data_IF_217874234856
#
_entry.id   IF_217874234856
#
_cell.length_a   1.000
_cell.length_b   1.000
_cell.length_c   1.000
_cell.angle_alpha   90.00
_cell.angle_beta   90.00
_cell.angle_gamma   90.00
#
_symmetry.space_group_name_H-M   'P 1'
#
loop_
_entity.id
_entity.type
_entity.pdbx_description
1 polymer ?
#
# COMPACT_ATOMS: atom_id res chain seq x y z
N UNK A 1 -71.05 -21.00 16.12
CA UNK A 1 -71.43 -20.24 16.93
C UNK A 1 -70.66 -19.05 16.87
N UNK A 2 -71.12 -18.33 15.91
CA UNK A 2 -70.44 -17.17 15.44
C UNK A 2 -70.32 -15.64 16.56
N UNK A 3 -69.29 -15.42 17.27
CA UNK A 3 -69.31 -14.05 17.47
C UNK A 3 -68.00 -12.79 17.12
N UNK A 4 -68.33 -11.99 16.60
CA UNK A 4 -67.79 -10.45 16.11
C UNK A 4 -67.37 -10.01 17.14
N UNK A 5 -66.36 -9.01 17.35
CA UNK A 5 -65.58 -7.77 18.04
C UNK A 5 -66.52 -6.92 18.13
N UNK A 6 -66.54 -6.56 19.33
CA UNK A 6 -67.40 -4.99 19.65
C UNK A 6 -66.20 -3.77 19.85
N UNK A 7 -66.70 -2.78 19.05
CA UNK A 7 -66.13 -1.62 19.37
C UNK A 7 -66.09 -1.02 20.65
N UNK A 8 -65.15 -0.18 21.06
CA UNK A 8 -65.36 1.41 21.49
C UNK A 8 -63.83 1.71 22.31
N UNK A 9 -63.81 3.01 22.40
CA UNK A 9 -62.57 3.86 23.17
C UNK A 9 -61.37 4.00 22.26
N UNK A 10 -60.69 5.20 21.39
CA UNK A 10 -61.12 6.26 21.73
C UNK A 10 -60.31 6.64 22.37
N UNK A 11 -59.11 7.57 22.68
CA UNK A 11 -58.61 8.90 23.16
C UNK A 11 -57.51 8.93 23.07
N UNK A 12 -56.85 10.01 22.82
CA UNK A 12 -55.25 10.58 22.88
C UNK A 12 -54.65 10.39 21.54
N UNK A 13 -53.91 11.21 21.42
CA UNK A 13 -54.09 12.44 20.91
C UNK A 13 -52.93 12.68 19.73
N UNK A 14 -53.43 14.16 18.92
CA UNK A 14 -53.31 15.37 17.89
C UNK A 14 -51.50 15.32 18.24
N UNK A 15 -50.36 14.63 17.99
CA UNK A 15 -49.17 15.32 17.30
C UNK A 15 -49.06 14.94 15.47
N UNK A 16 -50.12 15.65 15.08
CA UNK A 16 -49.24 17.29 14.45
C UNK A 16 -47.99 16.93 13.42
N UNK A 17 -48.84 17.05 12.21
CA UNK A 17 -48.64 17.11 10.93
C UNK A 17 -47.80 18.16 10.78
N UNK A 18 -46.45 18.23 10.57
CA UNK A 18 -45.45 19.10 10.74
C UNK A 18 -44.32 18.59 10.69
N UNK A 19 -44.18 17.47 9.28
CA UNK A 19 -43.67 16.63 9.09
C UNK A 19 -43.09 17.31 7.10
N UNK A 20 -43.60 18.08 6.81
CA UNK A 20 -43.40 18.51 5.34
C UNK A 20 -42.87 19.98 5.19
N UNK A 21 -42.10 20.36 5.00
CA UNK A 21 -41.28 22.20 4.74
C UNK A 21 -39.69 21.36 5.51
N UNK A 22 -39.10 20.17 5.53
CA UNK A 22 -37.98 20.86 5.94
C UNK A 22 -37.19 21.22 5.08
N UNK A 23 -36.54 22.29 5.04
CA UNK A 23 -35.81 23.42 4.40
C UNK A 23 -34.59 22.34 3.91
N UNK A 24 -34.49 21.70 2.81
CA UNK A 24 -33.17 21.22 2.33
C UNK A 24 -32.27 21.90 2.85
N UNK A 25 -31.21 21.70 3.69
CA UNK A 25 -29.98 22.72 3.98
C UNK A 25 -29.35 22.10 2.43
N UNK A 26 -29.08 22.96 1.55
CA UNK A 26 -28.14 23.39 0.22
C UNK A 26 -27.02 22.90 0.89
N UNK A 27 -26.53 22.03 -0.17
CA UNK A 27 -25.52 20.88 0.54
C UNK A 27 -24.15 21.90 -0.19
N UNK A 28 -23.70 21.97 0.95
CA UNK A 28 -22.34 23.18 0.31
C UNK A 28 -21.47 22.54 -0.61
N UNK A 29 -21.80 22.86 -1.69
CA UNK A 29 -20.30 22.87 -2.44
C UNK A 29 -19.10 23.45 -2.04
N UNK A 30 -18.15 23.28 -1.92
CA UNK A 30 -16.98 23.27 -0.92
C UNK A 30 -15.93 23.46 -1.83
N UNK A 31 -16.14 23.32 -3.62
CA UNK A 31 -14.87 23.33 -4.27
C UNK A 31 -15.80 22.89 -5.61
N UNK A 32 -15.89 23.94 -6.75
CA UNK A 32 -15.75 23.34 -7.94
C UNK A 32 -14.64 24.01 -8.94
N UNK A 33 -14.32 22.58 -10.11
CA UNK A 33 -13.02 23.06 -10.91
C UNK A 33 -13.56 22.68 -12.40
N UNK A 34 -13.78 24.06 -12.98
CA UNK A 34 -14.25 23.30 -14.38
C UNK A 34 -12.96 23.21 -15.28
N UNK A 35 -13.32 22.34 -16.26
CA UNK A 35 -12.69 21.52 -17.23
C UNK A 35 -13.86 21.48 -18.64
N UNK A 36 -13.98 22.45 -19.16
CA UNK A 36 -15.19 22.67 -19.98
C UNK A 36 -14.86 21.44 -21.41
N UNK A 37 -16.08 20.87 -21.71
CA UNK A 37 -17.09 21.36 -21.56
C UNK A 37 -17.70 20.70 -19.71
N UNK A 38 -16.76 20.22 -19.62
CA UNK A 38 -17.31 19.60 -17.62
C UNK A 38 -16.73 20.32 -16.78
N UNK A 39 -17.49 20.35 -15.27
CA UNK A 39 -17.31 20.65 -14.23
C UNK A 39 -17.37 19.95 -13.14
N UNK A 40 -16.53 20.04 -12.46
CA UNK A 40 -16.62 18.65 -10.84
C UNK A 40 -17.14 19.59 -9.92
N UNK A 41 -18.28 19.37 -9.21
CA UNK A 41 -18.49 19.99 -7.83
C UNK A 41 -18.27 18.99 -6.43
N UNK A 42 -17.25 19.54 -5.70
CA UNK A 42 -16.90 18.83 -4.37
C UNK A 42 -18.17 19.10 -3.68
N UNK A 43 -19.07 18.49 -2.73
CA UNK A 43 -20.00 18.61 -1.51
C UNK A 43 -19.59 17.82 -0.68
N UNK A 44 -19.32 18.86 0.79
CA UNK A 44 -19.32 17.89 1.73
C UNK A 44 -20.05 17.60 2.47
N UNK A 45 -20.28 16.12 2.64
CA UNK A 45 -21.50 15.85 3.99
C UNK A 45 -21.13 15.62 5.25
N UNK A 46 -21.70 15.32 6.21
CA UNK A 46 -21.80 15.09 7.28
C UNK A 46 -22.87 14.01 8.17
N UNK A 47 -22.36 13.53 8.56
CA UNK A 47 -23.53 11.82 9.28
C UNK A 47 -23.06 11.72 10.09
N UNK A 48 -24.00 11.68 10.95
CA UNK A 48 -24.05 11.17 12.38
C UNK A 48 -24.55 9.74 12.77
N UNK A 49 -23.84 8.82 13.18
CA UNK A 49 -23.71 7.06 12.92
C UNK A 49 -23.32 7.05 15.03
N UNK A 50 -24.39 5.91 15.84
CA UNK A 50 -23.77 5.67 16.76
C UNK A 50 -22.89 4.63 16.44
N UNK A 51 -21.87 4.84 16.89
CA UNK A 51 -20.73 4.35 17.14
C UNK A 51 -21.10 2.90 18.83
N UNK A 52 -21.05 1.37 17.78
CA UNK A 52 -21.40 0.67 19.08
C UNK A 52 -20.60 -0.08 19.90
N UNK A 53 -19.14 0.47 19.41
CA UNK A 53 -17.93 -0.06 20.00
C UNK A 53 -17.58 1.00 21.17
N UNK A 54 -17.89 1.83 20.82
CA UNK A 54 -17.49 3.31 22.17
C UNK A 54 -18.83 3.98 22.51
N UNK A 55 -20.10 3.35 22.55
CA UNK A 55 -21.37 4.05 22.73
C UNK A 55 -22.02 5.28 22.69
N UNK A 56 -21.31 5.52 21.62
CA UNK A 56 -21.50 7.30 21.63
C UNK A 56 -22.09 7.61 20.20
N UNK A 57 -22.61 9.08 19.77
CA UNK A 57 -22.65 8.98 18.41
C UNK A 57 -21.51 9.79 17.97
N UNK A 58 -20.96 9.36 17.21
CA UNK A 58 -20.10 9.81 15.98
C UNK A 58 -20.22 10.77 14.52
N UNK A 59 -19.53 11.97 14.45
CA UNK A 59 -19.64 12.59 13.27
C UNK A 59 -18.79 12.01 12.00
N UNK A 60 -19.19 11.76 10.95
CA UNK A 60 -18.77 11.57 9.94
C UNK A 60 -18.34 12.25 9.36
N UNK A 61 -17.52 13.37 8.45
CA UNK A 61 -17.39 13.96 7.64
C UNK A 61 -16.90 13.25 5.97
N UNK A 62 -17.72 13.19 5.08
CA UNK A 62 -16.72 13.46 3.68
C UNK A 62 -17.35 14.12 2.30
N UNK A 63 -16.27 13.69 2.09
CA UNK A 63 -17.11 14.57 0.05
C UNK A 63 -17.38 13.64 -0.72
N UNK A 64 -18.65 13.91 -1.40
CA UNK A 64 -19.27 13.69 -2.73
C UNK A 64 -19.09 14.26 -3.57
N UNK A 65 -19.01 13.71 -4.47
CA UNK A 65 -18.84 14.50 -6.33
C UNK A 65 -20.11 14.59 -7.21
N UNK A 66 -20.26 15.61 -8.16
CA UNK A 66 -20.99 15.43 -9.12
C UNK A 66 -20.44 16.25 -9.81
N UNK A 67 -20.84 15.60 -11.21
CA UNK A 67 -19.88 16.60 -12.65
C UNK A 67 -21.79 16.86 -13.56
N UNK A 68 -21.00 17.82 -14.20
CA UNK A 68 -21.90 18.56 -14.86
C UNK A 68 -21.36 18.82 -16.38
N UNK A 69 -22.32 18.77 -17.11
CA UNK A 69 -21.89 18.64 -18.69
C UNK A 69 -22.35 20.05 -19.59
N UNK A 70 -21.65 20.66 -19.60
CA UNK A 70 -22.63 22.47 -20.15
C UNK A 70 -23.63 23.27 -18.98
N UNK A 71 -22.90 22.25 -17.34
CA UNK A 71 -24.16 23.05 -16.05
C UNK A 71 -24.77 22.20 -16.10
N UNK A 72 -25.19 20.48 -16.86
CA UNK A 72 -25.96 20.30 -16.60
C UNK A 72 -25.55 18.73 -15.87
N UNK A 73 -26.36 18.33 -15.06
CA UNK A 73 -26.09 17.16 -14.26
C UNK A 73 -25.20 16.05 -15.00
N UNK A 74 -24.80 15.23 -14.87
CA UNK A 74 -24.99 14.10 -16.26
C UNK A 74 -25.62 12.84 -15.47
N UNK A 75 -26.34 12.02 -16.10
CA UNK A 75 -26.65 10.83 -15.82
C UNK A 75 -25.57 9.32 -15.80
N UNK A 76 -25.29 8.93 -15.19
CA UNK A 76 -24.30 7.60 -15.41
C UNK A 76 -24.90 6.44 -15.62
N UNK A 77 -24.90 5.74 -16.88
CA UNK A 77 -25.49 4.29 -18.10
C UNK A 77 -25.84 3.46 -16.70
N UNK A 78 -25.21 3.29 -15.48
CA UNK A 78 -25.68 2.16 -14.72
C UNK A 78 -25.74 2.54 -13.53
N UNK A 79 -26.10 2.15 -12.49
CA UNK A 79 -26.08 2.54 -11.04
C UNK A 79 -24.85 2.62 -10.20
N UNK A 80 -24.76 3.40 -9.88
CA UNK A 80 -23.42 3.92 -9.26
C UNK A 80 -23.69 2.76 -7.90
N UNK A 81 -22.95 1.57 -8.13
CA UNK A 81 -23.23 0.39 -7.62
C UNK A 81 -22.59 0.96 -5.73
N UNK A 82 -23.62 0.24 -4.78
CA UNK A 82 -23.16 0.92 -3.77
C UNK A 82 -23.90 -0.22 -2.56
N UNK A 83 -22.31 -1.63 -2.86
CA UNK A 83 -23.00 -2.55 -1.51
C UNK A 83 -22.85 -1.61 -0.21
N UNK A 84 -22.34 -0.78 0.24
CA UNK A 84 -21.88 0.26 0.99
C UNK A 84 -23.00 1.05 1.47
N UNK A 85 -24.64 0.76 0.40
CA UNK A 85 -25.63 2.36 0.91
C UNK A 85 -25.16 3.18 0.73
N UNK A 86 -24.20 3.72 -0.47
CA UNK A 86 -23.66 5.30 -0.72
C UNK A 86 -24.19 5.51 -2.19
N UNK A 87 -25.10 5.76 -2.45
CA UNK A 87 -25.11 6.46 -3.67
C UNK A 87 -24.79 7.21 -4.74
N UNK A 88 -23.77 7.43 -4.53
CA UNK A 88 -22.98 8.62 -5.02
C UNK A 88 -21.52 8.26 -5.54
N UNK A 89 -21.06 9.39 -6.41
CA UNK A 89 -19.34 9.24 -6.80
C UNK A 89 -18.46 9.65 -5.61
N UNK A 90 -17.36 8.62 -5.51
CA UNK A 90 -16.98 8.87 -4.26
C UNK A 90 -15.33 9.63 -4.38
N UNK A 91 -14.93 9.76 -5.36
CA UNK A 91 -13.96 10.21 -6.25
C UNK A 91 -14.69 10.99 -7.80
N UNK A 92 -14.14 11.97 -7.98
CA UNK A 92 -13.62 12.78 -9.36
C UNK A 92 -12.87 13.47 -9.68
N UNK A 93 -11.91 13.24 -10.81
CA UNK A 93 -10.24 13.75 -11.43
C UNK A 93 -10.20 14.37 -12.06
N UNK A 94 -9.65 15.45 -12.70
CA UNK A 94 -9.95 16.12 -13.68
C UNK A 94 -8.67 15.55 -14.78
N UNK A 95 -8.70 14.56 -16.01
CA UNK A 95 -7.57 14.25 -16.26
C UNK A 95 -6.87 15.43 -17.38
N UNK A 96 -5.54 16.53 -16.48
CA UNK A 96 -5.41 17.63 -16.97
C UNK A 96 -4.39 17.34 -17.90
N UNK A 97 -3.53 16.13 -18.42
CA UNK A 97 -2.90 15.98 -19.19
C UNK A 97 -3.22 15.59 -20.63
N UNK A 98 -4.62 15.08 -20.76
CA UNK A 98 -5.36 14.56 -21.54
C UNK A 98 -5.38 15.19 -22.94
N UNK A 99 -5.58 14.58 -24.08
CA UNK A 99 -5.52 15.03 -25.20
C UNK A 99 -6.87 16.26 -25.63
N UNK A 100 -7.56 15.97 -24.81
CA UNK A 100 -9.28 16.75 -24.36
C UNK A 100 -9.95 16.32 -23.50
N UNK A 101 -10.67 17.29 -23.05
CA UNK A 101 -11.27 16.67 -21.62
C UNK A 101 -12.00 15.42 -21.35
N UNK A 102 -11.28 15.23 -20.19
CA UNK A 102 -11.44 13.55 -19.51
C UNK A 102 -11.55 13.54 -18.21
N UNK A 103 -12.46 12.97 -17.77
CA UNK A 103 -12.68 12.88 -16.31
C UNK A 103 -12.92 11.68 -15.68
N UNK A 104 -11.29 11.24 -14.71
CA UNK A 104 -11.81 9.74 -14.10
C UNK A 104 -13.03 9.93 -12.68
N UNK A 105 -13.98 9.51 -12.55
CA UNK A 105 -14.85 9.50 -11.45
C UNK A 105 -15.42 7.98 -11.59
N UNK A 106 -15.55 7.81 -10.08
CA UNK A 106 -16.08 6.39 -9.39
C UNK A 106 -16.73 6.40 -8.33
N UNK A 107 -16.83 5.21 -7.85
CA UNK A 107 -17.57 4.49 -6.44
C UNK A 107 -16.73 3.06 -6.79
N UNK A 108 -17.03 2.45 -6.79
CA UNK A 108 -16.83 1.07 -6.63
C UNK A 108 -16.48 0.79 -8.10
N UNK A 109 -17.52 1.02 -8.81
CA UNK A 109 -17.42 1.06 -10.54
C UNK A 109 -16.11 2.81 -11.27
N UNK A 110 -15.51 2.57 -12.09
CA UNK A 110 -14.46 3.50 -12.29
C UNK A 110 -15.06 3.85 -13.87
N UNK A 111 -15.42 4.80 -14.20
CA UNK A 111 -15.85 5.67 -15.28
C UNK A 111 -14.79 6.51 -15.86
N UNK A 112 -14.38 6.16 -17.17
CA UNK A 112 -13.65 7.65 -18.10
C UNK A 112 -14.59 8.04 -18.90
N UNK A 113 -15.00 9.46 -18.18
CA UNK A 113 -15.87 10.18 -18.95
C UNK A 113 -15.39 11.02 -20.13
N UNK A 114 -15.73 11.53 -21.42
CA UNK A 114 -15.00 11.92 -22.07
C UNK A 114 -16.06 12.69 -23.25
N UNK A 115 -15.97 13.38 -23.79
CA UNK A 115 -17.12 14.40 -25.38
C UNK A 115 -16.74 13.50 -26.74
N UNK A 116 -17.95 13.11 -27.11
CA UNK A 116 -17.73 12.58 -29.03
C UNK A 116 -18.76 13.56 -29.26
N UNK A 117 -19.26 13.28 -30.63
CA UNK A 117 -20.18 13.81 -31.16
C UNK A 117 -21.62 13.70 -31.32
N UNK A 118 -21.62 13.11 -30.30
CA UNK A 118 -22.93 12.23 -29.62
C UNK A 118 -23.23 12.88 -28.27
N UNK A 119 -22.63 13.34 -27.50
CA UNK A 119 -22.25 13.93 -26.26
C UNK A 119 -21.42 13.33 -25.25
N UNK A 120 -22.06 13.62 -24.15
CA UNK A 120 -21.30 12.78 -22.83
C UNK A 120 -21.06 11.24 -23.25
N UNK A 121 -19.82 10.56 -23.39
CA UNK A 121 -19.23 9.20 -23.44
C UNK A 121 -19.05 8.52 -22.47
N UNK A 122 -19.40 7.58 -21.86
CA UNK A 122 -18.73 7.24 -20.80
C UNK A 122 -18.10 5.66 -21.09
N UNK A 123 -16.76 5.40 -20.63
CA UNK A 123 -16.66 3.55 -20.75
C UNK A 123 -15.93 3.38 -19.27
N UNK A 124 -16.52 2.53 -18.85
CA UNK A 124 -15.96 1.76 -17.48
C UNK A 124 -14.46 1.34 -17.69
N UNK A 125 -13.74 2.03 -16.75
CA UNK A 125 -12.41 1.59 -16.78
C UNK A 125 -11.97 0.55 -15.54
N UNK A 126 -12.85 0.51 -14.53
CA UNK A 126 -12.58 -0.54 -13.45
C UNK A 126 -14.25 -1.24 -12.98
N UNK A 127 -14.51 -2.72 -13.17
CA UNK A 127 -15.59 -2.76 -12.82
C UNK A 127 -15.64 -3.52 -11.25
N UNK A 128 -16.64 -3.19 -10.69
CA UNK A 128 -17.14 -3.39 -8.71
C UNK A 128 -16.27 -4.89 -8.50
N UNK A 129 -14.57 -4.72 -8.17
CA UNK A 129 -14.60 -6.09 -7.52
C UNK A 129 -14.54 -6.30 -5.84
N UNK A 130 -14.25 -6.99 -5.07
CA UNK A 130 -14.10 -7.20 -3.71
C UNK A 130 -13.83 -6.30 -2.81
N UNK A 131 -12.50 -5.36 -3.90
CA UNK A 131 -12.03 -4.50 -3.07
C UNK A 131 -12.31 -2.59 -3.43
N UNK A 132 -11.30 -2.46 -3.37
CA UNK A 132 -11.42 -0.82 -3.62
C UNK A 132 -11.22 -0.40 -5.11
N UNK A 133 -11.78 0.18 -5.88
CA UNK A 133 -10.66 0.38 -6.90
C UNK A 133 -9.62 1.81 -6.63
N UNK A 134 -8.42 1.20 -7.19
CA UNK A 134 -7.25 1.93 -7.26
C UNK A 134 -6.75 2.90 -8.72
N UNK A 135 -5.89 3.66 -8.06
CA UNK A 135 -5.12 4.77 -9.49
C UNK A 135 -3.58 4.54 -8.81
N UNK A 136 -2.78 4.70 -10.09
CA UNK A 136 -1.05 4.87 -9.17
C UNK A 136 -0.88 4.82 -10.93
N UNK A 137 -0.04 6.43 -10.90
CA UNK A 137 0.68 6.43 -12.40
C UNK A 137 1.67 5.18 -12.21
N UNK A 138 2.41 5.18 -13.34
CA UNK A 138 3.28 3.98 -13.77
C UNK A 138 4.64 4.79 -13.80
N UNK A 139 4.40 6.32 -14.24
CA UNK A 139 5.64 7.33 -14.98
C UNK A 139 5.33 8.58 -14.10
N UNK A 140 5.58 8.35 -12.79
CA UNK A 140 5.36 9.51 -11.54
C UNK A 140 7.28 10.05 -12.16
N UNK A 141 7.55 10.74 -10.51
CA UNK A 141 8.93 11.44 -10.42
C UNK A 141 9.87 10.34 -11.49
N UNK A 142 10.71 10.90 -12.14
CA UNK A 142 11.82 10.07 -12.46
C UNK A 142 11.61 8.38 -13.32
N UNK A 143 9.99 8.76 -13.78
CA UNK A 143 9.16 7.52 -14.82
C UNK A 143 9.41 6.07 -13.95
N UNK A 144 9.40 6.56 -12.43
CA UNK A 144 8.61 5.24 -11.49
C UNK A 144 7.62 5.35 -11.26
N UNK A 145 6.84 4.31 -10.85
CA UNK A 145 5.54 4.46 -9.92
C UNK A 145 5.06 4.97 -9.03
N UNK A 146 4.35 5.80 -8.79
CA UNK A 146 3.79 6.80 -8.02
C UNK A 146 3.13 6.25 -6.95
N UNK A 147 2.38 6.44 -5.92
CA UNK A 147 1.78 6.26 -5.09
C UNK A 147 0.27 5.49 -5.24
N UNK A 148 -0.23 4.75 -4.90
CA UNK A 148 -1.07 4.39 -5.20
C UNK A 148 -2.38 4.51 -4.40
N UNK A 149 -3.40 5.02 -5.12
CA UNK A 149 -4.34 6.14 -4.36
C UNK A 149 -5.53 5.13 -4.52
N UNK A 150 -6.19 4.59 -3.25
CA UNK A 150 -7.68 4.19 -3.38
C UNK A 150 -8.92 5.15 -3.81
N UNK A 151 -9.77 4.45 -4.50
CA UNK A 151 -10.86 4.87 -4.99
C UNK A 151 -12.02 4.32 -3.43
N UNK A 152 -12.16 5.27 -2.10
CA UNK A 152 -12.92 4.86 -0.99
C UNK A 152 -13.41 6.58 -0.61
N UNK A 153 -14.69 6.19 -0.56
CA UNK A 153 -15.36 7.32 0.39
C UNK A 153 -14.30 7.82 1.63
N UNK A 154 -14.17 9.23 1.35
CA UNK A 154 -13.29 10.23 2.50
C UNK A 154 -13.74 11.72 2.64
N UNK A 155 -12.62 12.58 3.58
CA UNK A 155 -13.32 13.78 3.64
C UNK A 155 -12.03 14.28 2.77
N UNK A 156 -12.63 14.79 1.75
CA UNK A 156 -11.60 15.02 0.46
C UNK A 156 -11.67 17.00 0.63
N UNK A 157 -12.18 17.40 1.29
CA UNK A 157 -11.75 19.20 1.66
C UNK A 157 -10.74 19.68 0.83
N UNK A 158 -9.85 19.38 1.53
CA UNK A 158 -8.40 19.76 1.38
C UNK A 158 -7.48 19.15 -0.34
N UNK A 159 -8.39 18.32 -0.39
CA UNK A 159 -7.81 17.38 -1.45
C UNK A 159 -8.00 18.30 -3.26
N UNK A 160 -6.92 17.90 -4.38
CA UNK A 160 -7.04 18.56 -5.77
C UNK A 160 -8.20 17.21 -6.08
N UNK A 161 -9.05 17.79 -7.65
CA UNK A 161 -9.62 17.13 -8.19
C UNK A 161 -9.00 16.83 -9.56
N UNK A 162 -7.77 16.76 -9.30
CA UNK A 162 -7.02 17.02 -10.79
C UNK A 162 -5.81 15.30 -10.83
N UNK A 163 -5.96 15.00 -11.74
CA UNK A 163 -4.72 13.75 -11.76
C UNK A 163 -4.31 14.67 -12.47
N UNK A 164 -3.08 14.51 -12.12
CA UNK A 164 -2.00 15.04 -13.17
C UNK A 164 -0.25 14.32 -12.51
N UNK A 165 0.71 14.53 -13.46
CA UNK A 165 1.99 14.01 -12.90
C UNK A 165 2.55 12.67 -13.97
N UNK A 166 1.75 12.50 -15.09
CA UNK A 166 2.26 11.21 -15.41
C UNK A 166 1.73 10.98 -16.71
N UNK A 167 1.87 10.33 -17.56
CA UNK A 167 1.23 9.76 -19.02
C UNK A 167 0.53 8.44 -18.85
N UNK A 168 1.10 7.49 -17.93
CA UNK A 168 0.66 6.17 -17.74
C UNK A 168 -0.03 6.05 -16.56
N UNK A 169 -1.84 5.66 -16.65
CA UNK A 169 -2.38 4.76 -15.38
C UNK A 169 -2.42 4.08 -15.02
N UNK A 170 -2.55 3.18 -14.60
CA UNK A 170 -2.91 2.14 -14.00
C UNK A 170 -4.11 2.26 -12.93
N UNK A 171 -5.13 1.41 -13.24
CA UNK A 171 -6.21 1.41 -13.48
C UNK A 171 -6.46 0.15 -12.45
N UNK A 172 -6.71 0.10 -11.15
CA UNK A 172 -7.19 -0.91 -10.65
C UNK A 172 -6.48 -2.36 -10.60
N UNK A 173 -4.95 -1.93 -10.60
CA UNK A 173 -4.11 -2.95 -10.91
C UNK A 173 -4.05 -3.87 -12.12
N UNK A 174 -5.00 -3.85 -13.10
CA UNK A 174 -5.30 -4.66 -14.17
C UNK A 174 -5.51 -4.22 -15.77
N UNK A 175 -5.29 -2.89 -15.43
CA UNK A 175 -5.45 -2.27 -16.55
C UNK A 175 -4.44 -0.76 -16.73
N UNK A 176 -4.20 -0.23 -17.74
CA UNK A 176 -3.14 1.14 -18.39
C UNK A 176 -4.43 1.88 -18.82
N UNK A 177 -4.41 3.18 -18.22
CA UNK A 177 -4.94 4.25 -19.62
C UNK A 177 -3.39 4.79 -20.00
N UNK A 178 -3.31 5.41 -21.38
CA UNK A 178 -2.41 6.30 -21.81
C UNK A 178 -3.04 6.83 -22.02
N UNK A 179 -2.86 8.26 -21.27
CA UNK A 179 -3.69 10.04 -21.42
C UNK A 179 -3.22 10.40 -22.58
N UNK A 180 -2.23 9.98 -23.65
CA UNK A 180 -1.86 10.65 -24.81
C UNK A 180 -2.97 10.31 -25.73
N UNK A 181 -3.37 9.44 -25.49
CA UNK A 181 -4.28 9.28 -26.48
C UNK A 181 -6.19 8.46 -26.00
N UNK A 182 -6.07 8.70 -24.79
CA UNK A 182 -6.86 7.91 -23.65
C UNK A 182 -7.28 6.39 -24.25
N UNK A 183 -6.44 5.79 -24.47
CA UNK A 183 -6.51 3.84 -25.17
C UNK A 183 -6.28 3.16 -23.65
N UNK A 184 -7.14 2.76 -23.54
CA UNK A 184 -7.03 1.93 -22.44
C UNK A 184 -6.85 0.40 -22.82
N UNK A 185 -5.80 -0.37 -22.36
CA UNK A 185 -5.60 -1.56 -22.38
C UNK A 185 -5.59 -2.47 -20.93
N UNK A 186 -6.69 -3.07 -20.59
CA UNK A 186 -6.53 -4.46 -19.98
C UNK A 186 -6.17 -5.17 -20.34
N UNK A 187 -5.21 -5.99 -19.23
CA UNK A 187 -4.32 -7.07 -19.64
C UNK A 187 -4.70 -7.92 -17.87
N UNK A 188 -4.82 -9.55 -18.61
CA UNK A 188 -4.85 -10.72 -17.22
C UNK A 188 -3.64 -10.69 -16.66
N UNK A 189 -4.48 -9.84 -15.18
CA UNK A 189 -3.40 -10.31 -13.64
C UNK A 189 -3.98 -11.78 -13.72
N UNK A 190 -3.02 -12.36 -13.93
CA UNK A 190 -3.76 -14.06 -14.21
C UNK A 190 -4.05 -14.40 -12.17
N UNK A 191 -5.39 -14.87 -12.45
CA UNK A 191 -5.83 -15.08 -10.93
C UNK A 191 -5.15 -16.30 -10.06
N UNK A 192 -4.91 -17.52 -10.59
CA UNK A 192 -4.23 -18.29 -9.95
C UNK A 192 -2.82 -18.40 -9.85
N UNK A 193 -2.41 -16.42 -10.31
CA UNK A 193 -0.70 -16.35 -10.22
C UNK A 193 -0.59 -16.62 -11.89
N UNK A 194 0.86 -16.64 -11.76
CA UNK A 194 1.83 -16.31 -13.05
C UNK A 194 3.17 -17.60 -11.95
N UNK A 195 3.30 -19.04 -12.69
CA UNK A 195 3.90 -19.71 -12.21
C UNK A 195 3.89 -19.56 -10.84
N UNK A 196 2.31 -19.97 -10.27
CA UNK A 196 2.16 -19.93 -8.76
C UNK A 196 2.29 -18.27 -7.67
N UNK A 197 3.34 -17.62 -8.39
CA UNK A 197 3.37 -15.78 -7.97
C UNK A 197 1.91 -14.90 -8.01
N UNK A 198 1.78 -14.88 -7.31
CA UNK A 198 0.94 -13.66 -7.02
C UNK A 198 1.08 -12.53 -6.55
N UNK A 199 0.93 -11.51 -8.03
CA UNK A 199 1.01 -10.43 -7.99
C UNK A 199 0.31 -9.13 -7.15
N UNK A 200 1.78 -8.46 -6.23
CA UNK A 200 1.70 -7.94 -5.34
C UNK A 200 1.14 -5.74 -5.42
N UNK A 201 2.45 -5.23 -4.94
CA UNK A 201 2.35 -4.07 -5.40
C UNK A 201 3.55 -3.80 -6.52
N UNK A 202 2.76 -2.69 -7.48
CA UNK A 202 3.99 -2.24 -8.16
C UNK A 202 5.09 -1.71 -8.20
N UNK A 203 6.16 -2.18 -8.86
CA UNK A 203 7.35 -1.42 -8.33
C UNK A 203 8.12 -0.62 -9.56
N UNK A 204 8.11 -1.16 -10.69
CA UNK A 204 8.65 -0.44 -11.64
C UNK A 204 7.69 -0.50 -13.38
N UNK A 205 8.73 0.42 -13.94
CA UNK A 205 7.92 0.32 -15.22
C UNK A 205 9.20 0.44 -16.57
N UNK A 206 8.84 -0.11 -17.38
CA UNK A 206 9.46 -0.69 -18.52
C UNK A 206 10.14 0.46 -19.01
N UNK A 207 11.74 0.47 -19.79
CA UNK A 207 11.69 1.98 -20.63
C UNK A 207 11.25 2.58 -21.92
N UNK A 208 10.79 1.27 -22.73
CA UNK A 208 9.65 1.66 -23.31
C UNK A 208 8.10 1.45 -22.95
N UNK A 209 7.97 2.23 -22.12
CA UNK A 209 6.87 1.85 -21.41
C UNK A 209 5.21 1.59 -21.45
N UNK A 210 6.11 0.02 -22.22
CA UNK A 210 4.87 -1.00 -22.07
C UNK A 210 4.67 -2.39 -21.28
N UNK A 211 5.70 -2.03 -19.72
CA UNK A 211 5.65 -3.69 -19.30
C UNK A 211 6.00 -3.05 -17.87
N UNK A 212 4.59 -3.00 -17.00
CA UNK A 212 4.47 -2.96 -15.77
C UNK A 212 4.81 -4.57 -14.62
N UNK A 213 5.58 -4.01 -13.52
CA UNK A 213 6.16 -5.03 -12.51
C UNK A 213 5.80 -4.78 -11.71
N UNK A 214 5.57 -6.05 -11.40
CA UNK A 214 4.94 -6.40 -10.06
C UNK A 214 5.67 -6.97 -8.82
N UNK A 215 5.86 -6.59 -7.76
CA UNK A 215 6.13 -7.92 -6.74
C UNK A 215 5.55 -8.90 -6.51
N UNK A 216 5.58 -10.11 -6.84
CA UNK A 216 5.12 -11.68 -7.16
C UNK A 216 5.29 -12.04 -5.60
N UNK A 217 4.69 -12.58 -4.92
CA UNK A 217 4.45 -13.84 -3.59
C UNK A 217 4.28 -14.98 -4.33
N UNK A 218 5.12 -16.01 -3.64
CA UNK A 218 4.47 -17.79 -3.65
C UNK A 218 4.74 -18.24 -2.60
N UNK A 219 3.51 -18.94 -1.96
CA UNK A 219 3.56 -19.85 -0.42
C UNK A 219 4.16 -21.27 -1.32
N UNK A 220 5.35 -21.49 -0.14
CA UNK A 220 6.24 -22.66 -0.57
C UNK A 220 5.75 -23.47 0.59
N UNK A 221 5.31 -23.12 2.09
CA UNK A 221 5.04 -23.53 2.98
C UNK A 221 4.14 -22.14 3.70
N UNK A 222 3.02 -23.16 4.75
CA UNK A 222 2.15 -22.47 5.41
C UNK A 222 2.85 -20.48 6.19
N UNK A 223 4.08 -20.49 6.47
CA UNK A 223 5.10 -19.23 6.86
C UNK A 223 5.67 -18.90 6.06
N UNK A 224 5.96 -19.58 4.73
CA UNK A 224 7.46 -19.67 3.99
C UNK A 224 6.65 -18.92 2.71
N UNK A 225 7.22 -18.24 2.30
CA UNK A 225 7.35 -17.50 0.97
C UNK A 225 8.55 -16.93 0.05
N UNK A 226 8.43 -17.61 -1.36
CA UNK A 226 9.36 -17.45 -2.30
C UNK A 226 8.93 -16.23 -2.79
N UNK A 227 9.79 -15.04 -3.07
CA UNK A 227 9.68 -14.14 -4.08
C UNK A 227 10.11 -13.96 -5.97
N UNK A 228 9.52 -13.08 -6.39
CA UNK A 228 9.45 -12.69 -7.66
C UNK A 228 9.23 -11.54 -8.52
N UNK A 229 9.60 -11.14 -9.56
CA UNK A 229 8.98 -9.95 -9.89
C UNK A 229 8.34 -10.21 -11.97
N UNK A 230 7.29 -9.73 -11.60
CA UNK A 230 6.31 -10.35 -12.03
C UNK A 230 6.01 -8.95 -13.53
N UNK A 231 6.64 -9.31 -14.81
CA UNK A 231 6.55 -8.27 -15.29
C UNK A 231 4.90 -8.79 -16.64
N UNK A 232 3.99 -7.45 -17.31
CA UNK A 232 3.46 -7.84 -17.66
C UNK A 232 3.28 -6.75 -18.75
N UNK A 233 3.73 -7.25 -19.92
CA UNK A 233 3.39 -6.63 -21.31
C UNK A 233 2.09 -6.17 -21.33
N UNK A 234 1.57 -4.91 -21.24
CA UNK A 234 0.24 -4.77 -20.87
C UNK A 234 -0.70 -4.53 -22.74
N UNK A 235 0.27 -4.41 -23.55
CA UNK A 235 -0.25 -3.86 -25.11
C UNK A 235 -0.37 -5.42 -25.74
N UNK A 236 0.56 -6.39 -25.31
CA UNK A 236 0.89 -7.96 -25.81
C UNK A 236 -0.07 -8.72 -24.93
N UNK A 237 -0.86 -8.69 -23.92
CA UNK A 237 -1.31 -9.35 -22.70
C UNK A 237 -0.50 -10.30 -22.67
N UNK A 238 1.02 -9.93 -22.09
CA UNK A 238 1.81 -11.21 -22.05
C UNK A 238 2.66 -11.19 -20.30
N UNK A 239 3.09 -12.08 -20.15
CA UNK A 239 3.38 -11.67 -18.94
C UNK A 239 4.98 -13.23 -18.72
N UNK A 240 5.58 -12.57 -17.67
CA UNK A 240 6.80 -13.46 -17.25
C UNK A 240 7.20 -13.64 -15.51
N UNK A 241 7.45 -13.83 -15.18
CA UNK A 241 8.09 -14.30 -13.71
C UNK A 241 9.91 -13.82 -14.04
N UNK A 242 10.44 -13.23 -13.69
CA UNK A 242 11.76 -13.27 -12.55
C UNK A 242 12.08 -13.52 -11.22
N UNK A 243 11.97 -14.83 -10.91
CA UNK A 243 12.29 -15.50 -9.62
C UNK A 243 13.39 -15.04 -9.16
N UNK A 244 14.01 -14.98 -8.22
CA UNK A 244 14.99 -14.72 -7.34
C UNK A 244 15.41 -15.10 -5.85
N UNK A 245 16.12 -15.74 -5.79
CA UNK A 245 17.05 -15.95 -4.27
C UNK A 245 17.21 -14.54 -3.18
N UNK A 246 16.42 -14.82 -2.10
CA UNK A 246 16.43 -13.34 -1.42
C UNK A 246 17.75 -13.07 -0.33
N UNK A 247 18.46 -14.50 -0.82
CA UNK A 247 19.82 -14.55 0.00
C UNK A 247 20.70 -13.48 -1.06
N UNK A 248 20.49 -14.02 -2.34
CA UNK A 248 21.24 -13.29 -3.46
C UNK A 248 20.99 -12.09 -3.34
N UNK A 249 19.88 -11.41 -3.07
CA UNK A 249 19.34 -9.97 -3.53
C UNK A 249 19.14 -9.21 -2.04
N UNK A 250 19.54 -10.17 -0.58
CA UNK A 250 20.28 -8.84 -0.02
C UNK A 250 18.44 -8.84 0.55
N UNK A 251 17.59 -9.58 0.38
CA UNK A 251 16.27 -8.66 1.01
C UNK A 251 16.03 -9.85 1.78
N UNK A 252 15.52 -8.58 3.05
CA UNK A 252 15.37 -9.32 4.08
C UNK A 252 13.94 -9.59 4.55
N UNK A 253 12.93 -8.57 4.24
CA UNK A 253 11.15 -8.98 4.40
C UNK A 253 10.95 -8.19 2.79
N UNK A 254 9.91 -8.47 2.39
CA UNK A 254 9.11 -7.93 0.89
C UNK A 254 8.88 -6.07 1.43
N UNK A 255 9.36 -5.38 2.28
CA UNK A 255 9.56 -4.06 2.40
C UNK A 255 10.67 -3.53 1.63
N UNK A 256 11.70 -4.34 1.05
CA UNK A 256 12.82 -3.83 1.24
C UNK A 256 13.37 -3.78 -0.28
N UNK A 257 12.28 -4.63 -1.44
CA UNK A 257 11.61 -4.30 -2.67
C UNK A 257 10.98 -2.63 -2.84
N UNK A 258 12.39 -1.91 -2.93
CA UNK A 258 12.42 -0.56 -3.10
C UNK A 258 12.68 -0.36 -4.78
N UNK A 259 12.23 0.92 -5.10
CA UNK A 259 13.05 1.35 -6.64
C UNK A 259 14.86 1.30 -6.47
N UNK A 260 15.77 1.77 -5.74
CA UNK A 260 16.83 1.49 -5.21
C UNK A 260 17.52 0.08 -5.17
N UNK A 261 16.44 -0.76 -4.30
CA UNK A 261 16.53 -2.50 -4.39
C UNK A 261 16.76 -3.03 -5.87
N UNK A 262 15.57 -2.32 -6.51
CA UNK A 262 15.87 -3.00 -7.67
C UNK A 262 16.76 -2.73 -9.03
N UNK A 263 17.13 -1.39 -9.03
CA UNK A 263 18.37 -1.13 -9.76
C UNK A 263 19.48 -1.37 -9.13
N UNK A 264 19.38 -1.99 -7.85
CA UNK A 264 21.23 -2.54 -7.40
C UNK A 264 20.96 -3.94 -8.39
N UNK A 265 19.70 -4.87 -7.92
CA UNK A 265 19.65 -6.36 -8.53
C UNK A 265 19.09 -6.96 -9.70
N UNK A 266 18.57 -5.41 -10.08
CA UNK A 266 18.00 -6.24 -11.63
C UNK A 266 17.92 -4.85 -12.77
N UNK A 267 18.28 -5.12 -13.87
CA UNK A 267 18.15 -4.54 -15.30
C UNK A 267 17.41 -4.90 -16.23
N UNK A 268 17.06 -3.94 -16.82
CA UNK A 268 16.37 -3.87 -17.84
C UNK A 268 17.01 -3.93 -19.71
N UNK A 269 17.36 -5.08 -20.06
CA UNK A 269 18.11 -5.01 -20.86
C UNK A 269 17.28 -5.40 -22.59
N UNK A 270 17.89 -4.96 -23.18
CA UNK A 270 17.28 -5.22 -24.88
C UNK A 270 17.52 -6.94 -25.28
N UNK A 271 16.19 -7.38 -25.54
CA UNK A 271 16.28 -8.54 -26.86
C UNK A 271 16.51 -7.48 -28.30
N UNK A 272 16.93 -8.47 -29.24
CA UNK A 272 17.26 -8.54 -30.49
C UNK A 272 16.28 -7.88 -31.12
N UNK A 273 15.04 -7.85 -30.53
CA UNK A 273 13.42 -7.15 -31.46
C UNK A 273 13.65 -6.05 -30.59
N UNK A 274 14.20 -4.85 -30.25
CA UNK A 274 14.02 -3.64 -29.46
C UNK A 274 13.14 -3.97 -28.52
N UNK A 275 13.10 -5.31 -27.53
CA UNK A 275 11.91 -5.12 -26.90
C UNK A 275 12.90 -5.51 -25.40
N UNK A 276 12.55 -4.64 -24.18
CA UNK A 276 12.80 -4.40 -23.17
C UNK A 276 11.98 -6.16 -22.12
N UNK A 277 13.36 -6.57 -21.36
CA UNK A 277 13.15 -7.34 -20.62
C UNK A 277 13.87 -7.43 -19.21
N UNK A 278 12.99 -7.20 -18.49
CA UNK A 278 14.13 -7.52 -16.69
C UNK A 278 14.60 -8.51 -16.86
N UNK A 279 15.90 -8.15 -15.83
CA UNK A 279 16.78 -9.75 -16.06
C UNK A 279 17.41 -9.38 -14.45
N UNK A 280 17.63 -10.20 -13.85
CA UNK A 280 18.64 -9.92 -12.35
C UNK A 280 20.21 -9.53 -13.08
N UNK A 281 20.59 -8.87 -12.51
CA UNK A 281 21.77 -8.67 -12.57
C UNK A 281 22.78 -9.30 -12.27
N UNK A 282 24.13 -9.63 -12.91
CA UNK A 282 25.16 -10.30 -12.54
C UNK A 282 26.12 -9.40 -11.87
N UNK A 283 26.52 -9.22 -10.62
CA UNK A 283 27.08 -8.11 -9.45
C UNK A 283 28.36 -9.26 -9.14
N UNK A 284 29.73 -8.26 -9.90
CA UNK A 284 30.64 -8.58 -9.77
C UNK A 284 31.27 -9.34 -8.17
N UNK A 285 30.51 -8.36 -7.14
CA UNK A 285 30.51 -8.25 -5.92
C UNK A 285 28.81 -8.06 -5.28
N UNK A 286 28.41 -8.87 -4.41
CA UNK A 286 26.98 -8.77 -3.92
C UNK A 286 27.32 -7.75 -2.71
N UNK A 287 26.57 -6.53 -2.35
CA UNK A 287 26.07 -5.65 -1.25
C UNK A 287 26.65 -6.41 0.00
N UNK A 288 27.47 -6.01 0.79
CA UNK A 288 27.13 -6.40 2.20
C UNK A 288 26.01 -6.92 2.84
N UNK A 289 25.73 -7.68 3.78
CA UNK A 289 24.70 -7.47 4.76
C UNK A 289 24.59 -6.17 5.77
N UNK A 290 23.32 -5.91 5.85
CA UNK A 290 23.25 -5.18 7.19
C UNK A 290 22.29 -4.95 7.42
N UNK A 291 22.25 -4.91 9.14
CA UNK A 291 21.32 -5.50 10.13
C UNK A 291 19.71 -4.18 9.94
N UNK A 292 19.18 -4.29 10.75
CA UNK A 292 17.72 -3.55 10.37
C UNK A 292 16.76 -3.13 11.87
N UNK A 293 16.50 -2.10 11.65
CA UNK A 293 15.07 -1.50 12.79
C UNK A 293 14.17 -2.22 12.65
N UNK A 294 13.52 -2.49 13.66
CA UNK A 294 11.80 -3.15 13.49
C UNK A 294 11.30 -2.19 14.92
N UNK A 295 9.63 -2.40 14.95
CA UNK A 295 9.33 -1.75 15.89
C UNK A 295 9.47 -0.50 16.81
N UNK A 296 9.57 0.41 15.68
CA UNK A 296 10.02 1.71 15.49
C UNK A 296 11.71 1.98 16.43
N UNK A 297 12.35 1.23 16.08
CA UNK A 297 13.57 1.66 16.61
C UNK A 297 14.04 0.34 17.91
N UNK A 298 12.56 -0.60 18.36
CA UNK A 298 13.17 -1.32 19.79
C UNK A 298 13.48 -2.96 19.72
N UNK A 299 13.70 -2.69 18.30
CA UNK A 299 14.93 -4.08 17.93
C UNK A 299 16.02 -3.90 16.87
N UNK A 300 17.11 -4.21 16.65
CA UNK A 300 18.20 -4.28 15.65
C UNK A 300 18.52 -5.94 15.70
N UNK A 301 17.50 -6.24 14.05
CA UNK A 301 18.11 -7.21 13.49
C UNK A 301 18.62 -7.67 12.78
N UNK A 302 19.31 -8.89 12.56
CA UNK A 302 20.35 -9.57 11.91
C UNK A 302 19.72 -10.83 11.09
N UNK A 303 19.63 -10.52 10.03
CA UNK A 303 19.09 -11.80 9.08
C UNK A 303 19.31 -11.97 7.87
N UNK A 304 19.56 -13.22 7.35
CA UNK A 304 19.86 -14.58 7.90
C UNK A 304 21.15 -14.48 8.04
N UNK A 305 21.18 -14.59 9.65
CA UNK A 305 22.15 -15.02 10.73
C UNK A 305 21.98 -16.53 11.10
N UNK A 306 23.77 -16.69 11.14
CA UNK A 306 24.21 -17.87 11.80
C UNK A 306 24.24 -17.63 13.61
N UNK A 307 23.84 -18.36 14.24
CA UNK A 307 23.90 -18.47 15.63
C UNK A 307 25.26 -17.70 16.66
N UNK A 308 26.47 -18.19 15.49
CA UNK A 308 27.51 -17.64 16.32
C UNK A 308 28.21 -15.64 16.08
N UNK A 309 26.53 -15.05 15.23
CA UNK A 309 26.44 -13.79 14.92
C UNK A 309 25.89 -13.22 16.41
N UNK A 310 25.23 -14.36 17.09
CA UNK A 310 24.72 -13.92 18.87
C UNK A 310 26.38 -13.56 19.75
N UNK A 311 27.35 -14.35 19.66
CA UNK A 311 28.04 -14.37 20.64
C UNK A 311 29.11 -13.17 20.04
N UNK A 312 29.14 -13.04 18.36
CA UNK A 312 30.36 -11.74 17.86
C UNK A 312 29.45 -10.33 18.08
N UNK A 313 28.29 -10.58 18.46
CA UNK A 313 27.40 -8.97 18.97
C UNK A 313 27.22 -9.02 20.01
N UNK A 314 27.81 -9.55 21.26
CA UNK A 314 27.91 -9.69 22.58
C UNK A 314 29.03 -8.84 23.01
N UNK A 315 30.51 -9.93 21.69
CA UNK A 315 31.70 -9.31 22.19
C UNK A 315 31.63 -7.38 21.35
N UNK A 316 31.11 -7.44 20.51
CA UNK A 316 31.30 -5.92 19.83
C UNK A 316 30.22 -4.96 21.21
N UNK A 317 29.25 -5.60 21.72
CA UNK A 317 29.01 -4.72 23.10
C UNK A 317 29.56 -4.36 24.38
N UNK A 318 30.47 -5.61 24.08
CA UNK A 318 31.38 -5.38 25.57
C UNK A 318 32.08 -4.01 25.28
N UNK A 319 33.17 -4.38 23.53
CA UNK A 319 33.73 -3.36 23.35
C UNK A 319 33.56 -2.22 23.49
N UNK A 320 32.18 -2.09 22.49
CA UNK A 320 31.61 -0.23 22.72
C UNK A 320 30.84 0.18 23.65
N UNK A 321 30.66 -0.65 24.71
CA UNK A 321 30.02 0.00 25.80
C UNK A 321 31.09 -0.25 27.25
N UNK A 322 32.64 -0.15 26.68
CA UNK A 322 33.56 -0.87 27.98
C UNK A 322 33.08 -2.38 29.00
N UNK A 323 31.77 -3.05 28.73
CA UNK A 323 31.64 -3.58 29.50
C UNK A 323 32.84 -4.68 30.20
N UNK A 324 32.34 -5.43 31.30
CA UNK A 324 32.99 -6.53 31.01
C UNK A 324 32.07 -8.02 30.72
N UNK A 325 33.01 -9.30 30.51
CA UNK A 325 31.71 -10.55 30.30
C UNK A 325 31.28 -11.15 31.39
N UNK A 326 31.37 -10.56 32.82
CA UNK A 326 30.53 -10.17 34.17
C UNK A 326 29.10 -9.72 33.89
N UNK A 327 29.06 -8.72 33.25
CA UNK A 327 27.91 -8.18 33.27
C UNK A 327 26.55 -9.05 32.31
N UNK A 328 26.99 -9.97 31.69
CA UNK A 328 26.54 -11.02 30.63
C UNK A 328 25.99 -12.35 31.52
N UNK A 329 24.52 -12.45 31.63
CA UNK A 329 23.96 -13.51 32.14
C UNK A 329 23.05 -14.24 30.95
N UNK A 330 23.98 -15.28 30.30
CA UNK A 330 22.76 -16.21 29.82
C UNK A 330 21.44 -17.39 30.00
N UNK A 331 20.58 -16.42 29.99
CA UNK A 331 19.17 -17.00 30.11
C UNK A 331 18.63 -18.22 28.94
N UNK A 332 18.27 -19.37 29.36
CA UNK A 332 17.18 -20.08 28.76
C UNK A 332 15.64 -19.67 29.10
N UNK A 333 15.23 -19.84 28.11
CA UNK A 333 13.80 -18.71 28.65
C UNK A 333 12.84 -19.15 27.19
N UNK A 334 11.63 -18.96 27.36
CA UNK A 334 10.91 -19.42 26.62
C UNK A 334 10.77 -18.50 25.27
N UNK A 335 11.86 -17.67 24.81
CA UNK A 335 12.61 -17.15 23.94
C UNK A 335 13.65 -17.84 23.94
N UNK A 336 14.45 -18.96 22.96
CA UNK A 336 15.26 -19.39 23.13
C UNK A 336 16.88 -18.94 23.31
N UNK A 337 18.08 -19.40 24.02
CA UNK A 337 18.65 -18.76 23.80
C UNK A 337 19.03 -17.38 24.31
N UNK A 338 19.15 -16.60 24.97
CA UNK A 338 19.26 -14.99 25.25
C UNK A 338 20.11 -14.82 26.41
N UNK A 339 20.93 -13.57 25.80
CA UNK A 339 22.10 -13.26 26.91
C UNK A 339 21.55 -11.79 26.98
N UNK A 340 21.25 -11.21 28.89
CA UNK A 340 21.14 -10.43 28.91
C UNK A 340 21.97 -9.30 29.99
N UNK A 341 22.14 -8.36 30.08
CA UNK A 341 22.66 -7.51 30.62
C UNK A 341 22.16 -6.53 30.92
N UNK A 342 22.93 -5.48 32.04
CA UNK A 342 21.98 -4.36 32.55
C UNK A 342 23.29 -3.22 32.40
N UNK A 343 22.34 -1.69 31.38
CA UNK A 343 23.23 -0.64 31.41
C UNK A 343 23.11 0.52 31.72
N UNK A 344 22.88 1.34 32.61
CA UNK A 344 22.75 2.35 32.75
C UNK A 344 21.28 2.65 33.32
N UNK A 345 20.64 1.34 34.26
CA UNK A 345 20.03 1.10 34.80
C UNK A 345 18.87 0.31 33.75
N UNK A 346 18.84 -0.27 33.01
CA UNK A 346 18.11 -0.89 31.83
C UNK A 346 18.63 -2.51 31.67
N UNK A 347 17.96 -3.39 31.41
CA UNK A 347 18.52 -4.63 30.92
C UNK A 347 18.03 -4.80 29.40
N UNK A 348 18.73 -5.33 28.49
CA UNK A 348 19.19 -5.29 27.18
C UNK A 348 19.39 -7.00 26.88
N UNK A 349 18.98 -7.25 26.03
CA UNK A 349 18.69 -8.24 25.37
C UNK A 349 19.50 -8.45 24.17
N UNK A 350 20.69 -9.99 23.73
CA UNK A 350 21.09 -10.21 22.53
C UNK A 350 20.55 -11.88 22.57
N UNK A 351 19.17 -12.05 21.76
CA UNK A 351 18.97 -13.21 21.49
C UNK A 351 18.62 -13.85 20.12
N UNK A 352 18.59 -14.77 19.92
CA UNK A 352 18.73 -15.54 18.46
C UNK A 352 17.18 -16.51 18.40
N UNK A 353 16.79 -16.35 16.99
CA UNK A 353 15.23 -17.18 16.81
C UNK A 353 16.21 -18.25 15.52
N UNK A 354 17.08 -19.30 15.81
CA UNK A 354 17.17 -20.12 14.79
C UNK A 354 16.86 -20.46 14.05
N UNK A 355 15.44 -20.69 13.98
CA UNK A 355 14.00 -20.93 13.20
C UNK A 355 13.90 -19.95 12.13
N UNK A 356 14.57 -19.25 12.52
CA UNK A 356 13.74 -17.80 11.44
C UNK A 356 15.52 -17.12 11.11
N UNK A 357 16.55 -17.91 11.80
CA UNK A 357 18.05 -17.57 11.11
C UNK A 357 18.03 -16.02 11.37
N UNK A 358 17.50 -15.60 12.71
CA UNK A 358 17.45 -14.40 12.89
C UNK A 358 18.22 -14.23 14.55
N UNK A 359 19.55 -12.71 13.94
CA UNK A 359 19.81 -12.64 15.82
C UNK A 359 19.40 -11.11 16.39
N UNK A 360 18.72 -10.68 17.04
CA UNK A 360 18.49 -9.33 17.14
C UNK A 360 19.08 -8.85 18.65
N UNK A 361 19.32 -7.09 19.04
CA UNK A 361 19.38 -6.47 19.93
C UNK A 361 18.36 -6.01 20.50
N UNK A 362 17.78 -6.05 21.64
CA UNK A 362 17.02 -5.24 21.72
C UNK A 362 16.31 -4.73 23.63
N UNK A 363 15.63 -3.83 24.06
CA UNK A 363 15.50 -3.94 25.50
C UNK A 363 15.03 -5.38 25.90
N UNK A 364 15.08 -5.35 26.80
CA UNK A 364 14.27 -6.73 27.91
C UNK A 364 12.61 -6.32 27.49
N UNK A 365 11.82 -7.96 27.05
CA UNK A 365 10.76 -7.82 26.50
C UNK A 365 9.96 -6.90 27.97
N UNK A 366 10.22 -7.32 28.80
CA UNK A 366 9.18 -6.48 29.82
C UNK A 366 9.40 -5.74 31.10
N UNK A 367 10.58 -4.71 29.94
CA UNK A 367 10.91 -3.50 30.45
C UNK A 367 10.39 -2.64 29.26
N UNK A 368 9.05 -1.43 29.75
CA UNK A 368 8.60 -0.06 29.40
C UNK A 368 9.88 0.02 28.32
N UNK A 369 9.54 0.50 27.13
CA UNK A 369 10.00 1.40 26.06
C UNK A 369 10.35 2.61 26.73
N UNK A 370 11.49 3.26 26.73
CA UNK A 370 12.11 4.56 26.77
C UNK A 370 13.03 5.09 26.00
N UNK A 371 12.81 6.46 26.02
CA UNK A 371 13.90 6.86 24.83
C UNK A 371 15.66 6.64 24.96
N UNK A 372 15.93 6.29 26.12
CA UNK A 372 17.08 5.80 26.42
C UNK A 372 17.14 4.99 26.08
N UNK A 373 16.55 3.65 26.15
CA UNK A 373 16.97 2.05 25.46
C UNK A 373 16.42 2.51 23.89
N UNK A 374 15.83 3.44 23.26
CA UNK A 374 15.90 3.17 21.77
C UNK A 374 17.27 4.00 21.43
N UNK A 375 17.69 4.84 22.38
CA UNK A 375 18.97 6.04 21.94
C UNK A 375 20.37 4.37 21.97
N UNK A 376 20.33 3.64 22.94
CA UNK A 376 21.01 2.44 23.13
C UNK A 376 21.38 1.65 21.91
N UNK A 377 19.87 1.05 22.05
CA UNK A 377 19.69 -0.05 20.70
C UNK A 377 20.74 0.68 19.45
N UNK A 378 20.17 2.01 18.98
CA UNK A 378 20.32 2.95 17.81
C UNK A 378 22.29 2.96 17.84
N UNK A 379 22.93 3.10 18.53
CA UNK A 379 24.44 3.90 19.12
C UNK A 379 24.60 2.53 18.54
N UNK A 380 24.26 1.19 19.36
CA UNK A 380 24.87 -0.35 19.19
C UNK A 380 25.08 -0.99 17.68
N UNK A 381 23.10 -0.70 16.68
CA UNK A 381 22.97 -0.86 15.97
C UNK A 381 23.70 -0.23 14.62
N UNK A 382 23.92 1.17 14.87
CA UNK A 382 24.39 2.07 13.76
C UNK A 382 26.16 1.76 13.91
N UNK A 383 26.71 1.08 14.91
CA UNK A 383 28.02 1.19 14.96
C UNK A 383 28.34 -0.03 14.43
N UNK A 384 27.41 -1.44 14.60
CA UNK A 384 27.56 -2.63 14.17
C UNK A 384 27.72 -2.64 12.49
N UNK A 385 26.26 -1.74 11.99
CA UNK A 385 26.27 -1.73 10.83
C UNK A 385 27.49 -0.53 10.33
N UNK A 386 27.93 -0.02 10.68
CA UNK A 386 29.61 0.45 10.61
C UNK A 386 30.65 -0.55 10.47
N UNK A 387 30.67 -1.39 11.15
CA UNK A 387 31.67 -2.53 11.50
C UNK A 387 31.38 -3.82 10.17
N UNK A 388 29.55 -4.21 9.77
CA UNK A 388 29.28 -4.80 8.50
C UNK A 388 29.82 -3.99 7.09
N UNK A 389 29.63 -2.60 7.22
CA UNK A 389 29.93 -1.92 6.01
C UNK A 389 31.68 -2.24 5.56
N UNK A 390 32.27 -2.24 7.08
CA UNK A 390 34.06 -2.53 6.62
C UNK A 390 34.06 -3.95 6.66
N UNK A 391 33.22 -4.49 6.35
CA UNK A 391 33.30 -6.39 5.94
C UNK A 391 33.17 -7.47 7.06
N UNK A 392 32.91 -7.09 8.27
CA UNK A 392 33.44 -7.71 9.31
C UNK A 392 31.81 -8.32 9.92
N UNK A 393 32.08 -9.74 9.93
CA UNK A 393 31.08 -10.24 10.29
C UNK A 393 30.55 -11.01 9.05
N UNK A 394 30.78 -10.89 8.15
CA UNK A 394 29.75 -11.26 6.83
C UNK A 394 29.78 -12.90 6.29
N UNK A 395 30.69 -13.14 7.16
CA UNK A 395 30.84 -14.41 7.37
C UNK A 395 29.75 -15.46 8.41
N UNK A 396 29.31 -14.39 9.14
CA UNK A 396 28.31 -15.01 9.96
C UNK A 396 26.67 -14.73 9.42
N UNK A 397 26.82 -14.42 8.24
CA UNK A 397 25.38 -14.51 7.92
C UNK A 397 25.44 -15.86 6.81
N UNK A 398 24.30 -16.30 6.51
CA UNK A 398 23.75 -17.34 5.48
C UNK A 398 23.17 -17.17 4.75
N UNK A 399 22.37 -18.51 4.86
CA UNK A 399 21.21 -18.39 3.27
C UNK A 399 19.88 -18.28 3.85
N UNK A 400 18.53 -18.10 3.28
CA UNK A 400 17.43 -18.03 3.36
C UNK A 400 16.83 -19.87 3.50
#
# INVERSE_FOLDING_TARGET
MKFQPSKNLILMGLVGVFSFFGCGKQRAVVEQIDSPPFTIQKIAKSEKSFNMNYGRMSKHTYSDYRILYHGQPITFPSALESNTGYSGLWKAYILKDAPKPAIIAGSQNVFLITENESGVNFRIIAEQQSGFSSLQWLDSENGKPGINQQIYLSDDTDSTCILAGGKYLLVNENAVLDLSDLAFYPFKKHSAGLENYYPGKVIDFSPDQTQVVFVGSRSVHVTQFEYGLISFDYKRDTAYVVSFDQTETRMQDIYDITPTWLETFFEWTTTGEARYILKKRELDQLPVWQGRYSDGGAYFNLEPAKEEMKGALKEFVIGLLELSDSNFIEKEGNIKESIHFEYAGHTYTIGSFPELKQVHFSKYLFENSSDENLKLIKKVGDAFNEALRAGKYQDLFTTY
#
